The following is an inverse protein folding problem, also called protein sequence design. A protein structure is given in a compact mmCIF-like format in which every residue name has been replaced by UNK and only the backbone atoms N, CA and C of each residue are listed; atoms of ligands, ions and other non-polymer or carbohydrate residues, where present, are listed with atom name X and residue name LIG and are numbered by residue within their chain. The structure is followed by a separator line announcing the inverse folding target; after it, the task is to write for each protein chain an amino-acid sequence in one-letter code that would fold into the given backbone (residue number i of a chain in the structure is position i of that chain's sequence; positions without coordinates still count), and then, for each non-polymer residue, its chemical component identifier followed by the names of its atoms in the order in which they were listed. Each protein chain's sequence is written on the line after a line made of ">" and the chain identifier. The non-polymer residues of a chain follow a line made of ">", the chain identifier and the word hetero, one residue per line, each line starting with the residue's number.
data_IF_834683789382
#
_entry.id   IF_834683789382
#
_cell.length_a   1.000
_cell.length_b   1.000
_cell.length_c   1.000
_cell.angle_alpha   90.00
_cell.angle_beta   90.00
_cell.angle_gamma   90.00
#
_symmetry.space_group_name_H-M   'P 1'
#
loop_
_entity.id
_entity.type
_entity.pdbx_description
1 polymer ?
#
# COMPACT_ATOMS: atom_id res chain seq x y z
N UNK A 1 27.25 -39.55 -7.58
CA UNK A 1 25.43 -39.76 -7.16
C UNK A 1 25.04 -38.29 -6.39
N UNK A 2 24.72 -37.07 -7.10
CA UNK A 2 24.58 -36.00 -6.40
C UNK A 2 23.39 -35.92 -5.93
N UNK A 3 23.37 -36.23 -4.16
CA UNK A 3 22.04 -36.38 -3.29
C UNK A 3 21.44 -34.89 -2.67
N UNK A 4 21.00 -34.53 -3.69
CA UNK A 4 20.01 -33.07 -3.21
C UNK A 4 18.84 -33.35 -2.08
N UNK A 5 18.87 -33.05 -1.49
CA UNK A 5 18.03 -33.04 -0.25
C UNK A 5 15.95 -32.26 -0.46
N UNK A 6 16.51 -31.10 -1.51
CA UNK A 6 15.05 -30.85 -1.80
C UNK A 6 14.16 -32.01 -2.47
N UNK A 7 13.00 -31.63 -2.70
CA UNK A 7 11.67 -32.36 -3.32
C UNK A 7 11.81 -31.60 -4.39
N UNK A 8 11.51 -32.45 -5.61
CA UNK A 8 11.44 -32.09 -6.77
C UNK A 8 10.97 -31.18 -7.46
N UNK A 9 9.86 -30.61 -6.53
CA UNK A 9 9.36 -29.03 -6.99
C UNK A 9 10.23 -28.14 -6.53
N UNK A 10 11.21 -28.38 -5.45
CA UNK A 10 11.47 -27.01 -5.04
C UNK A 10 13.01 -27.06 -5.69
N UNK A 11 13.55 -28.26 -6.47
CA UNK A 11 14.46 -28.17 -6.92
C UNK A 11 14.13 -27.65 -8.49
N UNK A 12 13.32 -28.12 -8.65
CA UNK A 12 11.99 -27.55 -10.31
C UNK A 12 12.58 -25.92 -10.24
N UNK A 13 11.92 -25.24 -9.10
CA UNK A 13 12.19 -23.75 -8.68
C UNK A 13 13.88 -23.19 -9.27
N UNK A 14 14.31 -23.95 -8.05
CA UNK A 14 16.03 -23.29 -8.39
C UNK A 14 16.39 -23.36 -9.96
N UNK A 15 16.15 -24.64 -10.13
CA UNK A 15 16.78 -24.63 -11.46
C UNK A 15 16.31 -23.65 -12.21
N UNK A 16 15.11 -23.45 -12.47
CA UNK A 16 14.69 -22.77 -13.43
C UNK A 16 14.98 -21.18 -13.22
N UNK A 17 15.34 -20.58 -11.58
CA UNK A 17 15.91 -19.32 -11.16
C UNK A 17 17.50 -19.36 -11.91
N UNK A 18 17.99 -20.11 -11.50
CA UNK A 18 19.29 -20.33 -11.80
C UNK A 18 20.09 -19.74 -13.53
N UNK A 19 18.75 -20.58 -14.31
CA UNK A 19 18.69 -20.33 -15.98
C UNK A 19 18.51 -19.55 -16.52
N UNK A 20 17.47 -18.69 -15.15
CA UNK A 20 16.20 -17.36 -15.91
C UNK A 20 15.94 -17.82 -16.28
N UNK A 21 14.57 -18.57 -16.04
CA UNK A 21 13.96 -19.70 -16.84
C UNK A 21 12.39 -19.31 -15.90
N UNK A 22 11.10 -19.04 -16.65
CA UNK A 22 10.03 -19.28 -16.17
C UNK A 22 9.44 -20.26 -15.49
N UNK A 23 8.92 -20.41 -14.24
CA UNK A 23 8.52 -21.73 -13.49
C UNK A 23 6.98 -21.61 -13.23
N UNK A 24 6.16 -20.62 -13.81
CA UNK A 24 4.71 -20.18 -13.47
C UNK A 24 3.96 -21.29 -14.26
N UNK A 25 4.62 -21.88 -15.21
CA UNK A 25 3.90 -23.37 -15.86
C UNK A 25 3.60 -24.69 -14.96
N UNK A 26 4.58 -24.21 -14.25
CA UNK A 26 4.63 -25.72 -12.62
C UNK A 26 3.74 -25.24 -11.68
N UNK A 27 3.15 -24.21 -11.33
CA UNK A 27 2.02 -23.46 -10.54
C UNK A 27 2.57 -23.88 -9.04
N UNK A 28 4.08 -23.41 -8.57
CA UNK A 28 5.03 -23.99 -7.38
C UNK A 28 3.44 -23.72 -6.18
N UNK A 29 3.64 -24.29 -5.53
CA UNK A 29 3.04 -23.88 -3.68
C UNK A 29 3.60 -22.73 -3.10
N UNK A 30 3.48 -21.80 -2.54
CA UNK A 30 3.50 -20.51 -1.23
C UNK A 30 4.59 -21.43 -0.76
N UNK A 31 4.32 -22.77 -0.32
CA UNK A 31 5.89 -23.38 0.31
C UNK A 31 6.95 -24.09 -0.14
N UNK A 32 6.67 -24.06 -1.54
CA UNK A 32 7.37 -24.53 -2.31
C UNK A 32 8.58 -23.95 -3.16
N UNK A 33 7.88 -22.21 -3.23
CA UNK A 33 8.56 -20.93 -3.16
C UNK A 33 9.33 -20.13 -2.23
N UNK A 34 8.54 -20.61 -0.90
CA UNK A 34 9.70 -20.33 0.52
C UNK A 34 10.70 -21.31 0.75
N UNK A 35 10.92 -22.64 0.62
CA UNK A 35 11.70 -23.85 0.63
C UNK A 35 12.65 -23.52 -0.80
N UNK A 36 11.92 -22.80 -1.63
CA UNK A 36 13.24 -22.92 -3.12
C UNK A 36 14.44 -21.91 -2.88
N UNK A 37 13.35 -20.49 -2.09
CA UNK A 37 14.58 -19.47 -1.86
C UNK A 37 15.38 -19.56 -0.69
N UNK A 38 14.91 -20.16 0.42
CA UNK A 38 15.28 -20.96 1.20
C UNK A 38 17.03 -21.82 1.14
N UNK A 39 16.68 -22.81 0.01
CA UNK A 39 17.58 -23.32 -0.55
C UNK A 39 18.76 -22.91 -1.37
N UNK A 40 18.09 -21.84 -2.58
CA UNK A 40 19.00 -20.59 -2.85
C UNK A 40 19.89 -19.96 -2.32
N UNK A 41 19.18 -19.51 -0.88
CA UNK A 41 20.07 -18.64 -0.20
C UNK A 41 20.89 -19.69 1.00
N UNK A 42 20.85 -20.98 0.94
CA UNK A 42 21.61 -22.03 1.69
C UNK A 42 22.88 -22.35 0.32
N UNK A 43 22.50 -22.40 -0.81
CA UNK A 43 23.40 -22.94 -1.65
C UNK A 43 24.24 -21.62 -2.42
N UNK A 44 24.02 -20.22 -1.44
CA UNK A 44 24.92 -19.27 -1.90
C UNK A 44 24.59 -18.58 -2.66
N UNK A 45 23.83 -18.57 -3.56
CA UNK A 45 23.28 -17.95 -4.54
C UNK A 45 22.62 -16.55 -4.65
N UNK A 46 22.99 -15.60 -5.35
CA UNK A 46 22.81 -14.34 -4.57
C UNK A 46 21.69 -14.10 -5.05
N UNK A 47 20.40 -13.96 -3.85
CA UNK A 47 19.34 -13.90 -4.05
C UNK A 47 18.77 -12.48 -4.95
N UNK A 48 19.47 -11.26 -4.13
CA UNK A 48 19.61 -9.98 -4.75
C UNK A 48 19.63 -9.83 -6.39
N UNK A 49 20.12 -10.93 -6.75
CA UNK A 49 20.47 -11.20 -8.67
C UNK A 49 19.28 -11.76 -9.52
N UNK A 50 18.83 -12.56 -8.49
CA UNK A 50 18.23 -14.34 -9.46
C UNK A 50 16.43 -13.19 -9.06
N UNK A 51 16.44 -12.32 -8.13
CA UNK A 51 14.98 -11.92 -7.40
C UNK A 51 14.66 -10.37 -8.16
N UNK A 52 15.58 -10.03 -8.73
CA UNK A 52 15.73 -8.53 -9.47
C UNK A 52 14.87 -8.24 -10.12
N UNK A 53 13.72 -7.09 -10.31
CA UNK A 53 13.23 -6.63 -10.99
C UNK A 53 13.74 -7.13 -12.73
N UNK A 54 12.41 -8.05 -12.98
CA UNK A 54 12.92 -8.33 -14.82
C UNK A 54 13.41 -9.43 -14.19
N UNK A 55 13.36 -10.71 -13.56
CA UNK A 55 13.95 -11.43 -13.39
C UNK A 55 12.19 -12.66 -13.73
N UNK A 56 12.07 -14.12 -13.63
CA UNK A 56 10.75 -14.67 -14.03
C UNK A 56 10.36 -14.79 -12.21
N UNK A 57 11.56 -15.04 -11.92
CA UNK A 57 11.17 -15.60 -10.37
C UNK A 57 10.49 -14.45 -9.18
N UNK A 58 11.10 -12.95 -9.98
CA UNK A 58 10.16 -11.82 -9.17
C UNK A 58 8.79 -11.67 -9.62
N UNK A 59 8.60 -11.50 -11.15
CA UNK A 59 7.55 -11.76 -11.60
C UNK A 59 6.56 -12.33 -11.00
N UNK A 60 6.83 -14.15 -11.14
CA UNK A 60 5.86 -14.88 -10.37
C UNK A 60 5.80 -14.10 -8.90
N UNK A 61 6.43 -14.12 -8.08
CA UNK A 61 5.84 -13.87 -6.64
C UNK A 61 5.28 -12.41 -6.98
N UNK A 62 5.33 -11.27 -7.51
CA UNK A 62 5.03 -9.69 -7.64
C UNK A 62 2.99 -10.55 -8.25
N UNK A 63 3.00 -11.12 -9.36
CA UNK A 63 1.76 -11.79 -9.20
C UNK A 63 1.17 -12.41 -8.72
N UNK A 64 1.74 -12.91 -7.30
CA UNK A 64 0.72 -13.79 -6.37
C UNK A 64 0.59 -12.92 -5.36
N UNK A 65 1.14 -11.72 -5.36
CA UNK A 65 1.36 -10.54 -4.48
C UNK A 65 -0.13 -10.12 -3.70
N UNK A 66 -1.10 -9.98 -4.74
CA UNK A 66 -2.51 -9.66 -4.14
C UNK A 66 -3.26 -10.68 -3.13
N UNK A 67 -2.89 -12.07 -3.88
CA UNK A 67 -3.47 -12.93 -2.98
C UNK A 67 -2.47 -13.71 -1.51
N UNK A 68 -1.42 -13.38 -1.24
CA UNK A 68 -0.87 -13.63 -0.03
C UNK A 68 0.29 -12.58 0.37
N UNK A 69 -0.34 -11.25 0.68
CA UNK A 69 1.01 -9.95 0.23
C UNK A 69 1.37 -10.22 1.34
N UNK A 70 1.32 -10.65 2.85
CA UNK A 70 2.07 -10.90 4.25
C UNK A 70 2.31 -12.01 4.00
N UNK A 71 2.78 -13.51 3.39
CA UNK A 71 3.44 -14.18 2.98
C UNK A 71 4.79 -13.34 2.14
N UNK A 72 4.12 -12.98 0.86
CA UNK A 72 5.05 -12.59 -0.24
C UNK A 72 6.44 -11.29 0.96
N UNK A 73 5.52 -10.40 1.68
CA UNK A 73 6.24 -9.58 2.45
C UNK A 73 7.47 -10.24 3.30
N UNK A 74 6.78 -11.28 4.18
CA UNK A 74 7.54 -11.32 5.40
C UNK A 74 8.62 -12.34 4.42
N UNK A 75 8.65 -13.18 3.39
CA UNK A 75 9.50 -13.88 2.57
C UNK A 75 10.61 -12.96 1.77
N UNK A 76 10.17 -11.63 1.48
CA UNK A 76 11.33 -10.57 1.09
C UNK A 76 12.00 -10.41 2.12
N UNK A 77 11.17 -9.79 3.22
CA UNK A 77 11.76 -9.14 4.50
C UNK A 77 12.95 -10.44 5.10
N UNK A 78 12.51 -11.51 5.14
CA UNK A 78 14.09 -12.50 5.74
C UNK A 78 14.53 -12.85 4.79
N UNK A 79 14.97 -12.15 3.36
CA UNK A 79 16.15 -12.36 2.72
C UNK A 79 16.72 -11.00 2.51
N UNK A 80 16.03 -9.38 2.75
CA UNK A 80 16.68 -8.45 2.88
C UNK A 80 16.13 -8.08 1.04
N UNK A 81 15.32 -8.73 0.63
CA UNK A 81 14.74 -8.17 -1.14
C UNK A 81 14.07 -7.19 -0.96
N UNK A 82 14.11 -5.81 -0.94
CA UNK A 82 13.69 -4.62 -0.64
C UNK A 82 12.94 -4.29 -2.11
N UNK A 83 13.05 -4.39 -2.97
CA UNK A 83 12.31 -4.70 -4.46
C UNK A 83 11.02 -5.13 -4.18
N UNK A 84 11.22 -6.53 -3.90
CA UNK A 84 10.55 -7.10 -3.63
C UNK A 84 9.02 -6.59 -2.17
N UNK A 85 9.63 -6.53 -1.32
CA UNK A 85 9.12 -5.88 0.14
C UNK A 85 8.38 -4.50 -0.12
N UNK A 86 8.87 -4.00 -1.20
CA UNK A 86 8.59 -2.52 -1.65
C UNK A 86 6.82 -2.91 -2.44
N UNK A 87 7.01 -3.67 -3.84
CA UNK A 87 6.37 -3.85 -4.14
C UNK A 87 4.97 -5.03 -3.26
N UNK A 88 5.03 -5.47 -2.06
CA UNK A 88 4.33 -6.32 -1.63
C UNK A 88 3.72 -5.37 -0.36
N UNK A 89 4.42 -4.47 0.42
CA UNK A 89 3.90 -3.25 1.00
C UNK A 89 2.53 -2.41 0.38
N UNK A 90 2.49 -2.45 -0.83
CA UNK A 90 1.59 -1.76 -1.63
C UNK A 90 -0.20 -2.85 -0.88
N UNK A 91 -0.24 -3.71 -0.75
CA UNK A 91 -1.68 -4.24 -0.35
C UNK A 91 -1.22 -4.99 0.76
N UNK A 92 -0.11 -4.23 1.69
CA UNK A 92 -0.05 -4.65 3.07
C UNK A 92 -1.10 -3.09 3.80
N UNK A 93 -1.74 -2.54 3.04
CA UNK A 93 -2.18 -1.09 3.49
C UNK A 93 -3.48 -1.46 4.21
N UNK A 94 -3.90 -1.85 4.03
CA UNK A 94 -5.45 -2.74 4.89
C UNK A 94 -4.62 -3.54 5.93
N UNK A 95 -4.13 -4.31 5.99
CA UNK A 95 -3.37 -4.57 7.24
C UNK A 95 -3.70 -4.52 8.35
N UNK A 96 -4.62 -4.88 9.13
CA UNK A 96 -3.96 -4.50 10.75
C UNK A 96 -3.08 -4.86 11.14
N UNK A 97 -2.07 -4.48 11.88
CA UNK A 97 -0.87 -4.70 12.51
C UNK A 97 -1.14 -6.01 13.93
N UNK A 98 -2.07 -5.59 14.54
CA UNK A 98 -2.81 -7.11 15.41
C UNK A 98 -2.71 -8.11 14.95
N UNK A 99 -3.13 -8.46 13.29
CA UNK A 99 -2.95 -9.79 13.21
C UNK A 99 -1.87 -10.08 12.27
N UNK A 100 -0.47 -9.45 12.45
CA UNK A 100 0.81 -9.95 12.13
C UNK A 100 1.06 -10.97 13.09
N UNK A 101 1.11 -12.20 13.49
CA UNK A 101 1.95 -13.52 14.00
C UNK A 101 2.88 -13.09 14.87
N UNK A 102 3.58 -13.76 15.96
CA UNK A 102 4.98 -13.62 16.54
C UNK A 102 5.62 -14.22 15.45
N UNK A 103 5.25 -15.01 15.19
CA UNK A 103 6.48 -16.26 13.74
C UNK A 103 6.31 -15.61 12.71
N UNK A 104 5.61 -14.47 12.60
CA UNK A 104 5.68 -13.57 10.98
C UNK A 104 6.51 -12.32 11.55
N UNK A 105 6.22 -11.80 12.28
CA UNK A 105 7.01 -10.64 12.88
C UNK A 105 8.60 -10.99 13.07
N UNK A 106 9.09 -12.30 13.77
CA UNK A 106 10.34 -12.78 14.10
C UNK A 106 11.20 -13.06 12.88
N UNK A 107 9.78 -13.20 11.63
CA UNK A 107 10.40 -13.74 10.14
C UNK A 107 10.52 -12.11 9.24
N UNK A 108 9.94 -11.43 9.28
CA UNK A 108 10.02 -9.82 9.05
C UNK A 108 11.37 -9.37 9.39
N UNK A 109 11.53 -9.60 11.14
CA UNK A 109 12.48 -8.82 11.88
C UNK A 109 12.26 -7.30 11.89
N UNK A 110 13.03 -6.75 12.46
CA UNK A 110 13.05 -5.16 13.44
C UNK A 110 12.60 -4.09 12.38
N UNK A 111 13.46 -4.16 10.94
CA UNK A 111 13.54 -3.51 10.11
C UNK A 111 12.84 -3.34 9.31
N UNK A 112 12.28 -3.76 8.78
CA UNK A 112 11.00 -4.15 7.69
C UNK A 112 9.87 -4.35 8.14
N UNK A 113 9.90 -4.81 9.76
CA UNK A 113 8.61 -4.46 10.63
C UNK A 113 8.44 -2.76 10.52
N UNK A 114 9.60 -2.39 11.15
CA UNK A 114 9.63 -0.40 11.38
C UNK A 114 9.10 0.29 10.24
N UNK A 115 9.67 -0.39 8.88
CA UNK A 115 9.22 0.64 7.38
C UNK A 115 7.83 0.26 7.16
N UNK A 116 7.07 -0.93 7.47
CA UNK A 116 5.85 -1.21 7.16
C UNK A 116 4.86 -0.39 8.13
N UNK A 117 5.64 -0.52 9.55
CA UNK A 117 4.30 0.59 10.90
C UNK A 117 4.42 1.83 10.19
N UNK A 118 5.80 2.44 9.76
CA UNK A 118 6.34 3.69 8.96
C UNK A 118 5.08 4.40 7.97
N UNK A 119 5.53 3.21 7.41
CA UNK A 119 4.68 3.67 5.59
C UNK A 119 3.19 4.03 6.31
N UNK A 120 2.74 3.03 7.21
CA UNK A 120 1.07 3.32 7.44
C UNK A 120 0.73 4.11 8.39
N UNK A 121 1.84 5.04 9.10
CA UNK A 121 1.61 6.12 10.41
C UNK A 121 1.54 6.90 9.25
N UNK A 122 2.62 6.81 8.51
CA UNK A 122 2.94 8.56 7.82
C UNK A 122 2.04 8.51 6.48
N UNK A 123 1.24 7.83 6.22
CA UNK A 123 -0.10 8.08 5.66
C UNK A 123 -1.24 8.51 6.24
N UNK A 124 -1.43 8.21 7.72
CA UNK A 124 -2.62 8.74 7.81
C UNK A 124 -2.13 9.87 8.38
N UNK A 125 -0.96 10.00 9.11
CA UNK A 125 -0.23 11.70 9.44
C UNK A 125 -0.83 12.17 7.88
N UNK A 126 -0.26 12.35 7.00
CA UNK A 126 0.16 12.97 5.73
C UNK A 126 -2.06 13.26 5.32
N UNK A 127 -3.11 12.14 5.72
CA UNK A 127 -4.07 12.57 5.87
C UNK A 127 -4.98 13.43 6.44
N UNK A 128 -4.41 13.56 7.65
CA UNK A 128 -4.58 14.45 8.56
C UNK A 128 -4.28 15.84 8.34
N UNK A 129 -2.98 16.03 7.26
CA UNK A 129 -2.81 17.30 7.25
C UNK A 129 -3.30 17.61 5.88
N UNK A 130 -3.63 16.78 4.87
CA UNK A 130 -4.45 16.64 3.86
C UNK A 130 -5.71 17.59 4.12
N UNK A 131 -6.20 16.89 4.64
CA UNK A 131 -7.54 17.28 5.07
C UNK A 131 -7.72 18.39 6.19
N UNK A 132 -7.16 18.87 7.35
CA UNK A 132 -6.99 19.72 8.27
C UNK A 132 -7.76 21.43 7.51
N UNK A 133 -6.96 21.53 6.24
CA UNK A 133 -7.61 22.91 5.84
C UNK A 133 -8.87 22.89 5.29
N UNK A 134 -9.59 23.79 5.44
CA UNK A 134 -11.13 23.81 5.03
C UNK A 134 -10.98 24.37 3.69
N UNK A 135 -12.06 24.55 2.90
CA UNK A 135 -12.03 25.34 1.85
C UNK A 135 -12.31 27.09 1.74
N UNK A 136 -11.65 27.70 1.37
CA UNK A 136 -11.32 28.96 1.47
C UNK A 136 -12.65 30.16 1.19
N UNK A 137 -12.81 31.10 2.05
CA UNK A 137 -14.02 31.79 1.38
C UNK A 137 -13.96 32.63 0.36
N UNK A 138 -15.05 33.11 -0.37
CA UNK A 138 -15.32 34.16 -1.22
C UNK A 138 -15.82 35.70 -1.05
N UNK A 139 -15.93 37.17 -1.75
CA UNK A 139 -16.36 37.35 -1.03
C UNK A 139 -17.96 37.48 -1.26
N UNK A 140 -18.40 38.54 -0.22
CA UNK A 140 -19.77 37.87 0.19
C UNK A 140 -21.00 38.75 -1.25
N UNK A 141 -22.03 38.01 -1.02
CA UNK A 141 -23.16 38.01 -2.79
C UNK A 141 -24.13 37.97 -1.75
N UNK A 142 -25.47 38.34 -2.70
CA UNK A 142 -26.51 38.97 -2.22
C UNK A 142 -27.49 37.64 -1.93
N UNK A 143 -26.29 36.23 -2.52
CA UNK A 143 -27.57 35.28 -2.28
C UNK A 143 -26.18 34.44 -1.14
N UNK A 144 -25.31 34.59 -0.67
CA UNK A 144 -24.59 34.05 0.36
C UNK A 144 -23.78 34.56 1.01
N UNK A 145 -24.32 34.42 2.42
CA UNK A 145 -23.80 35.19 3.52
C UNK A 145 -22.71 34.60 4.38
N UNK A 146 -21.61 35.19 5.15
CA UNK A 146 -21.03 34.45 5.91
C UNK A 146 -21.82 33.41 7.02
N UNK A 147 -22.75 33.30 7.50
CA UNK A 147 -22.96 32.41 7.79
C UNK A 147 -23.60 30.88 6.82
N UNK A 148 -23.81 31.34 5.74
CA UNK A 148 -23.65 30.10 4.87
C UNK A 148 -22.02 29.57 4.60
N UNK A 149 -21.15 30.11 4.32
CA UNK A 149 -19.84 29.86 4.56
C UNK A 149 -19.25 29.29 5.43
N UNK A 150 -19.58 29.89 6.56
CA UNK A 150 -19.52 29.11 8.07
C UNK A 150 -20.34 27.60 7.82
N UNK A 151 -20.95 27.24 7.35
CA UNK A 151 -21.81 26.42 7.44
C UNK A 151 -21.27 24.97 6.69
N UNK A 152 -20.23 25.78 5.24
CA UNK A 152 -19.72 24.71 4.62
C UNK A 152 -18.53 24.20 5.18
N UNK A 153 -17.66 25.39 5.42
CA UNK A 153 -16.76 25.16 6.65
C UNK A 153 -16.71 23.43 7.19
N UNK A 154 -17.69 24.23 8.51
CA UNK A 154 -17.77 23.47 9.35
C UNK A 154 -18.72 21.82 8.60
N UNK A 155 -19.29 21.75 7.70
CA UNK A 155 -19.58 20.62 6.80
C UNK A 155 -18.52 19.88 6.26
N UNK A 156 -17.20 20.83 6.04
CA UNK A 156 -15.77 19.87 5.05
C UNK A 156 -15.74 19.58 6.34
N UNK A 157 -15.27 20.22 7.88
CA UNK A 157 -14.87 19.84 9.14
C UNK A 157 -14.88 18.43 9.47
N UNK A 158 -16.00 18.65 9.70
CA UNK A 158 -17.14 17.20 10.43
C UNK A 158 -16.65 15.77 9.18
N UNK A 159 -16.80 16.15 8.02
CA UNK A 159 -16.47 15.08 6.85
C UNK A 159 -15.05 14.70 7.12
N UNK A 160 -14.04 15.78 6.82
CA UNK A 160 -12.52 15.17 7.23
C UNK A 160 -12.31 14.94 8.37
N UNK A 161 -13.20 15.07 9.68
CA UNK A 161 -12.96 14.34 10.97
C UNK A 161 -13.79 12.92 11.15
N UNK A 162 -14.44 12.23 9.92
CA UNK A 162 -14.85 11.39 10.12
C UNK A 162 -14.05 10.28 9.49
N UNK A 163 -13.74 10.73 8.10
CA UNK A 163 -11.93 10.35 7.44
C UNK A 163 -10.93 10.25 8.52
N UNK A 164 -11.00 11.42 9.11
CA UNK A 164 -9.17 10.82 10.09
C UNK A 164 -9.89 9.90 11.27
N UNK A 165 -10.42 9.91 11.31
CA UNK A 165 -11.48 9.22 13.19
C UNK A 165 -11.14 7.54 12.32
N UNK A 166 -11.50 7.38 11.31
CA UNK A 166 -11.35 6.19 9.98
C UNK A 166 -10.30 5.98 9.81
N UNK A 167 -9.06 6.65 9.96
CA UNK A 167 -7.72 6.73 9.40
C UNK A 167 -7.31 5.59 8.81
N UNK A 168 -7.62 5.17 7.69
CA UNK A 168 -7.50 4.06 6.92
C UNK A 168 -6.45 4.28 6.06
N UNK A 169 -5.21 3.73 5.98
CA UNK A 169 -4.15 4.03 5.09
C UNK A 169 -4.09 3.30 3.58
N UNK A 170 -5.53 2.38 3.58
CA UNK A 170 -5.59 2.16 2.33
C UNK A 170 -6.69 2.90 1.63
N UNK A 171 -6.85 4.16 1.97
CA UNK A 171 -7.76 4.67 1.46
C UNK A 171 -7.71 5.71 0.25
N UNK A 172 -8.78 5.13 -1.08
CA UNK A 172 -8.60 5.91 -2.48
C UNK A 172 -8.81 6.81 -2.55
N UNK A 173 -8.31 7.60 -3.30
CA UNK A 173 -9.05 9.21 -3.90
C UNK A 173 -10.47 8.95 -4.42
N UNK A 174 -10.93 7.98 -4.66
CA UNK A 174 -12.32 7.92 -5.28
C UNK A 174 -13.23 7.30 -4.07
N UNK A 175 -12.91 7.23 -3.05
CA UNK A 175 -13.25 6.57 -1.39
C UNK A 175 -13.22 8.25 -0.98
N UNK A 176 -12.59 9.05 -0.82
CA UNK A 176 -12.02 10.24 -0.35
C UNK A 176 -13.35 11.14 -1.32
N UNK A 177 -13.61 11.51 -2.18
CA UNK A 177 -14.06 12.38 -3.04
C UNK A 177 -15.46 11.67 -2.60
N UNK A 178 -15.77 10.29 -2.87
CA UNK A 178 -17.53 10.15 -2.53
C UNK A 178 -18.28 10.44 -1.12
N UNK A 179 -17.10 10.30 -0.15
CA UNK A 179 -17.49 10.75 1.14
C UNK A 179 -17.70 12.17 0.77
N UNK A 180 -17.12 13.27 0.23
CA UNK A 180 -17.14 14.64 -0.06
C UNK A 180 -18.46 14.94 -0.90
N UNK A 181 -19.11 14.17 -2.20
CA UNK A 181 -19.67 14.66 -2.75
C UNK A 181 -21.22 14.83 -2.34
N UNK A 182 -21.28 14.31 -0.93
CA UNK A 182 -22.66 14.80 -0.06
C UNK A 182 -22.52 15.93 0.17
N UNK A 183 -21.51 16.39 0.37
CA UNK A 183 -21.45 18.22 1.12
C UNK A 183 -21.44 18.84 -0.14
N UNK A 184 -20.65 17.92 -1.67
CA UNK A 184 -20.67 19.29 -2.53
C UNK A 184 -22.33 18.94 -3.32
N UNK A 185 -22.74 18.30 -2.77
CA UNK A 185 -24.55 18.20 -3.27
C UNK A 185 -25.15 19.75 -2.42
N UNK A 186 -24.73 19.77 -1.17
CA UNK A 186 -25.47 20.57 -0.39
C UNK A 186 -25.18 22.07 -0.72
N UNK A 187 -23.96 22.52 -1.33
CA UNK A 187 -24.15 23.94 -1.78
C UNK A 187 -24.64 24.20 -3.11
N UNK A 188 -25.31 25.00 -2.60
CA UNK A 188 -26.23 25.98 -3.64
C UNK A 188 -25.43 26.99 -4.36
N UNK A 189 -24.67 27.59 -3.41
CA UNK A 189 -23.90 29.33 -4.06
C UNK A 189 -22.65 28.67 -5.00
N UNK A 190 -22.94 29.05 -5.98
CA UNK A 190 -22.05 28.48 -7.65
C UNK A 190 -20.30 28.88 -6.81
N UNK A 191 -19.95 30.07 -6.73
CA UNK A 191 -18.95 30.13 -6.03
C UNK A 191 -18.36 29.26 -4.64
N UNK A 192 -19.06 29.24 -3.65
CA UNK A 192 -18.86 27.97 -2.78
C UNK A 192 -18.72 27.04 -3.65
N UNK A 193 -19.48 26.33 -4.31
CA UNK A 193 -19.36 25.36 -5.21
C UNK A 193 -18.02 24.88 -5.74
N UNK A 194 -17.05 26.17 -6.43
CA UNK A 194 -15.95 26.46 -6.80
C UNK A 194 -15.11 26.26 -6.07
N UNK A 195 -15.23 27.03 -4.75
CA UNK A 195 -13.97 27.19 -3.65
C UNK A 195 -13.62 25.71 -2.68
N UNK A 196 -14.90 24.55 -3.26
CA UNK A 196 -15.07 23.88 -2.35
C UNK A 196 -14.57 22.64 -3.11
N UNK A 197 -14.65 22.75 -4.91
CA UNK A 197 -13.92 21.84 -5.75
C UNK A 197 -13.12 22.32 -5.70
N UNK A 198 -12.39 23.01 -6.04
CA UNK A 198 -10.64 23.47 -6.06
C UNK A 198 -9.96 22.80 -4.94
N UNK A 199 -10.74 22.78 -3.85
CA UNK A 199 -9.92 22.57 -2.07
C UNK A 199 -10.59 20.89 -2.09
N UNK A 200 -10.81 20.32 -2.95
CA UNK A 200 -11.31 18.96 -2.95
C UNK A 200 -10.22 18.27 -3.42
N UNK A 201 -9.94 19.17 -5.56
CA UNK A 201 -9.22 18.46 -6.13
C UNK A 201 -7.96 18.78 -5.70
N UNK A 202 -7.09 19.82 -4.80
CA UNK A 202 -6.14 19.78 -4.22
C UNK A 202 -6.08 19.04 -3.23
N UNK A 203 -6.70 18.38 -2.39
CA UNK A 203 -6.86 17.35 -1.56
C UNK A 203 -6.48 16.38 -2.38
N UNK A 204 -7.55 16.00 -3.01
CA UNK A 204 -7.22 14.48 -3.99
C UNK A 204 -6.03 14.28 -4.32
N UNK A 205 -5.50 15.13 -5.27
CA UNK A 205 -4.05 15.33 -6.05
C UNK A 205 -3.27 15.45 -4.76
N UNK A 206 -2.86 15.97 -3.76
CA UNK A 206 -2.20 15.79 -2.69
C UNK A 206 -2.04 14.09 -1.85
N UNK A 207 -3.02 14.03 -1.83
CA UNK A 207 -3.42 12.35 -1.28
C UNK A 207 -2.92 11.43 -2.38
N UNK A 208 -2.96 11.61 -4.11
CA UNK A 208 -2.36 10.50 -5.15
C UNK A 208 -1.19 10.65 -4.75
N UNK A 209 -0.66 11.82 -4.73
CA UNK A 209 1.08 11.76 -4.70
C UNK A 209 1.95 10.87 -2.70
N UNK A 210 0.90 10.61 -2.20
CA UNK A 210 1.38 10.04 -1.20
C UNK A 210 2.01 8.67 -1.08
N UNK A 211 3.30 8.64 -0.71
CA UNK A 211 3.69 7.09 -1.21
C UNK A 211 2.98 5.91 -0.52
N UNK A 212 3.11 4.61 -1.20
CA UNK A 212 1.98 3.35 -1.19
C UNK A 212 3.44 2.16 -0.52
N UNK A 213 4.62 2.17 -0.82
CA UNK A 213 5.18 1.35 -0.61
C UNK A 213 6.11 1.93 0.40
N UNK A 214 7.04 0.80 1.12
CA UNK A 214 8.14 1.07 2.00
C UNK A 214 9.01 1.95 1.22
#
# INVERSE_FOLDING_TARGET
>A
MLLVREHSQVLNVILHTIYGRPCDQFSPTNDTLSAAIAALYTYGVPLAVHLAPGMPLFALLVARTPGAPLFIYTLAAQYDLYDLAAQASTFLLSLKLVDIGQECADRIGPVYLQRLISLQHARVEAMKEILREPPGEHPPTDHCDAETQAGMTRAWMLTAAYLIWEARPELTTTSMEVTFENVAGSIRCTACKTVFGERLARALNSWAQQRRTI
#
